data_IF_198506452583
#
_entry.id   IF_198506452583
#
_cell.length_a   1.000
_cell.length_b   1.000
_cell.length_c   1.000
_cell.angle_alpha   90.00
_cell.angle_beta   90.00
_cell.angle_gamma   90.00
#
_symmetry.space_group_name_H-M   'P 1'
#
loop_
_entity.id
_entity.type
_entity.pdbx_description
1 polymer ?
#
# COMPACT_ATOMS: atom_id res chain seq x y z
N UNK A 1 15.69 5.35 4.02
CA UNK A 1 15.58 4.05 3.45
C UNK A 1 15.28 3.14 4.47
N UNK A 2 13.96 3.30 5.11
CA UNK A 2 14.14 1.21 5.75
C UNK A 2 14.04 0.51 4.35
N UNK A 3 15.16 -0.60 4.66
CA UNK A 3 15.19 -1.65 3.67
C UNK A 3 14.01 -2.64 4.27
N UNK A 4 12.97 -3.05 3.14
CA UNK A 4 11.76 -4.33 3.79
C UNK A 4 10.69 -3.28 4.74
N UNK A 5 10.41 -2.08 4.19
CA UNK A 5 9.35 -1.69 3.91
C UNK A 5 8.27 -1.98 3.40
N UNK A 6 7.33 -2.89 4.10
CA UNK A 6 6.42 -3.19 3.04
C UNK A 6 4.72 -2.56 3.49
N UNK A 7 3.99 -2.49 2.27
CA UNK A 7 2.76 -2.12 2.99
C UNK A 7 1.44 -1.98 4.08
N UNK A 8 1.95 -3.51 4.39
CA UNK A 8 1.64 -3.70 5.86
C UNK A 8 2.39 -2.90 7.05
N UNK A 9 3.69 -2.84 6.62
CA UNK A 9 5.00 -2.52 7.63
C UNK A 9 4.31 -0.56 7.51
N UNK A 10 4.29 -0.16 6.36
CA UNK A 10 4.01 1.25 5.98
C UNK A 10 2.56 1.57 6.79
N UNK A 11 1.72 1.10 6.65
CA UNK A 11 0.04 1.42 7.46
C UNK A 11 0.27 1.25 8.94
N UNK A 12 0.70 0.15 9.81
CA UNK A 12 1.75 -0.18 10.88
C UNK A 12 1.82 1.51 11.71
N UNK A 13 2.99 2.00 10.64
CA UNK A 13 3.92 3.42 10.71
C UNK A 13 2.39 4.12 11.18
N UNK A 14 1.49 4.17 10.15
CA UNK A 14 0.74 5.71 10.02
C UNK A 14 -0.28 5.19 11.00
N UNK A 15 -0.10 4.43 12.22
CA UNK A 15 -1.73 4.19 13.09
C UNK A 15 -2.47 2.75 12.89
N UNK A 16 -1.87 1.88 11.81
CA UNK A 16 -2.42 0.63 11.44
C UNK A 16 -3.73 0.53 11.01
N UNK A 17 -4.27 -0.66 10.61
CA UNK A 17 -5.65 -1.03 9.82
C UNK A 17 -6.95 -0.46 10.28
N UNK A 18 -7.71 0.57 9.86
CA UNK A 18 -9.31 0.90 10.58
C UNK A 18 -9.71 -0.76 10.51
N UNK A 19 -10.62 -0.97 11.65
CA UNK A 19 -11.65 -2.24 11.60
C UNK A 19 -12.64 -2.79 10.68
N UNK A 20 -12.57 -1.78 9.12
CA UNK A 20 -13.25 -1.80 8.40
C UNK A 20 -12.35 -1.96 6.90
N UNK A 21 -10.98 -2.16 7.43
CA UNK A 21 -9.65 -2.05 6.15
C UNK A 21 -9.58 -3.13 5.04
N UNK A 22 -9.71 -3.24 4.09
CA UNK A 22 -9.22 -4.42 2.98
C UNK A 22 -7.47 -4.57 3.54
N UNK A 23 -7.14 -5.79 4.09
CA UNK A 23 -6.04 -6.27 4.19
C UNK A 23 -5.89 -7.62 3.30
N UNK A 24 -6.41 -8.00 2.63
CA UNK A 24 -5.62 -8.90 1.54
C UNK A 24 -4.82 -8.03 0.33
N UNK A 25 -5.44 -7.24 0.18
CA UNK A 25 -4.86 -6.17 -1.29
C UNK A 25 -5.09 -4.79 -0.80
N UNK A 26 -4.23 -4.03 -1.53
CA UNK A 26 -4.25 -2.50 -1.62
C UNK A 26 -3.79 -2.17 -2.91
N UNK A 27 -4.43 -0.57 -3.57
CA UNK A 27 -4.11 0.33 -4.54
C UNK A 27 -2.68 0.77 -4.27
N UNK A 28 -1.83 0.82 -5.22
CA UNK A 28 -0.43 1.58 -5.14
C UNK A 28 -1.15 2.11 -6.44
N UNK A 29 -0.31 3.82 -6.13
CA UNK A 29 0.03 4.21 -7.24
C UNK A 29 1.53 4.77 -7.25
N UNK A 30 2.70 4.17 -8.47
CA UNK A 30 3.72 4.24 -8.80
C UNK A 30 3.99 5.08 -9.99
N UNK A 31 5.01 5.59 -10.18
CA UNK A 31 6.41 6.40 -10.97
C UNK A 31 6.93 5.35 -11.34
N UNK A 32 6.31 4.22 -12.71
CA UNK A 32 7.40 3.84 -13.72
C UNK A 32 8.12 3.94 -14.61
N UNK A 33 9.50 4.52 -15.14
CA UNK A 33 9.33 4.82 -16.60
C UNK A 33 8.88 6.52 -16.55
N UNK A 34 8.86 7.38 -15.77
CA UNK A 34 7.56 8.38 -16.14
C UNK A 34 6.32 8.52 -16.09
N UNK A 35 5.98 7.27 -16.03
CA UNK A 35 4.17 7.08 -16.31
C UNK A 35 3.85 6.64 -14.93
N UNK A 36 2.69 7.31 -14.82
CA UNK A 36 1.90 6.92 -13.19
C UNK A 36 1.06 5.66 -13.53
N UNK A 37 1.29 4.18 -12.56
CA UNK A 37 0.73 3.10 -12.57
C UNK A 37 0.35 2.59 -11.65
N UNK A 38 -1.34 2.04 -11.82
CA UNK A 38 -1.88 2.20 -10.71
C UNK A 38 -2.49 0.64 -10.64
N UNK A 39 -2.35 -0.10 -9.81
CA UNK A 39 -2.22 -1.71 -9.64
C UNK A 39 -2.82 -2.05 -8.09
N UNK A 40 -3.18 -3.22 -8.09
CA UNK A 40 -3.60 -3.93 -6.49
C UNK A 40 -2.32 -4.91 -6.45
N UNK A 41 -2.18 -4.87 -5.00
CA UNK A 41 -1.23 -5.57 -4.72
C UNK A 41 -0.82 -6.23 -3.64
N UNK A 42 -0.55 -7.41 -2.79
CA UNK A 42 -0.97 -7.98 -1.94
C UNK A 42 -0.17 -6.61 -0.81
N UNK A 43 -0.34 -6.96 0.81
CA UNK A 43 0.01 -6.07 1.63
C UNK A 43 1.75 -6.93 2.03
N UNK A 44 1.82 -7.45 1.73
CA UNK A 44 3.37 -7.57 1.66
C UNK A 44 4.22 -6.95 0.36
N UNK A 45 3.68 -6.58 -0.59
CA UNK A 45 4.26 -6.08 -1.53
C UNK A 45 5.33 -4.66 -1.08
N UNK A 46 6.58 -4.07 -1.85
CA UNK A 46 7.37 -3.53 -0.90
C UNK A 46 7.36 -2.30 -1.49
N UNK A 47 7.05 -1.19 -0.76
CA UNK A 47 6.85 0.05 -0.44
C UNK A 47 7.96 0.63 -1.36
N UNK A 48 8.05 1.40 -2.30
CA UNK A 48 8.81 2.45 -3.12
C UNK A 48 8.57 3.88 -2.71
N UNK A 49 9.82 4.83 -2.56
CA UNK A 49 9.73 6.32 -2.53
C UNK A 49 8.94 6.59 -3.87
N UNK A 50 8.20 7.37 -3.39
CA UNK A 50 7.11 8.43 -4.50
C UNK A 50 5.66 7.01 -4.69
N UNK A 51 5.57 6.05 -3.79
CA UNK A 51 4.13 5.58 -3.60
C UNK A 51 3.33 5.97 -2.84
N UNK A 52 1.82 6.16 -3.50
CA UNK A 52 1.18 6.05 -2.83
C UNK A 52 -0.04 5.04 -2.52
N UNK A 53 -0.13 4.86 -1.39
CA UNK A 53 -1.07 3.43 -0.73
C UNK A 53 -2.75 3.93 -0.32
N UNK A 54 -3.26 3.43 -1.03
CA UNK A 54 -4.43 3.37 -0.83
C UNK A 54 -5.12 2.32 -0.47
N UNK A 55 -5.75 2.27 0.77
CA UNK A 55 -6.65 1.10 1.93
C UNK A 55 -8.06 1.18 1.14
N UNK A 56 -8.85 0.28 0.54
CA UNK A 56 -10.28 0.09 0.16
C UNK A 56 -10.92 -0.37 1.74
N UNK A 57 -12.01 0.25 1.88
CA UNK A 57 -12.82 -0.94 2.32
C UNK A 57 -13.29 -2.27 1.95
N UNK A 58 -13.56 -2.69 3.36
CA UNK A 58 -14.43 -4.49 3.06
C UNK A 58 -15.22 -4.24 2.84
N UNK A 59 -16.31 -4.66 1.34
CA UNK A 59 -17.56 -4.96 1.23
C UNK A 59 -18.14 -6.50 2.15
N UNK A 60 -18.75 -5.51 3.26
CA UNK A 60 -19.55 -6.78 4.26
C UNK A 60 -18.49 -7.83 4.79
#
# INVERSE_FOLDING_TARGET
FVSGLTVETAVAIAGGFSPRAQKSSVEITRQINGELIIGRVPVTDPVRPGDVVKIGQRLF
#
